data_IF_082381814891
#
_entry.id   IF_082381814891
#
_cell.length_a   1.000
_cell.length_b   1.000
_cell.length_c   1.000
_cell.angle_alpha   90.00
_cell.angle_beta   90.00
_cell.angle_gamma   90.00
#
_symmetry.space_group_name_H-M   'P 1'
#
loop_
_entity.id
_entity.type
_entity.pdbx_description
1 polymer ?
#
# COMPACT_ATOMS: atom_id res chain seq x y z
N UNK A 1 1.57 13.46 -14.28
CA UNK A 1 1.76 12.57 -13.46
C UNK A 1 2.97 13.25 -12.60
N UNK A 2 2.94 14.48 -13.03
CA UNK A 2 3.78 15.31 -11.18
C UNK A 2 3.69 15.34 -10.24
N UNK A 3 2.10 15.18 -9.80
CA UNK A 3 1.56 15.52 -8.55
C UNK A 3 0.02 14.43 -8.10
N UNK A 4 0.01 13.48 -9.18
CA UNK A 4 -0.35 12.68 -8.71
C UNK A 4 -0.30 11.13 -8.21
N UNK A 5 -0.51 10.50 -7.65
CA UNK A 5 -0.56 9.44 -6.91
C UNK A 5 -1.70 8.30 -7.23
N UNK A 6 -1.54 7.30 -7.46
CA UNK A 6 -2.26 5.96 -7.38
C UNK A 6 -2.28 5.42 -6.25
N UNK A 7 -3.46 4.90 -5.17
CA UNK A 7 -3.25 4.11 -4.31
C UNK A 7 -3.68 2.93 -4.64
N UNK A 8 -3.13 1.80 -4.61
CA UNK A 8 -3.61 0.46 -5.21
C UNK A 8 -4.24 -0.12 -4.05
N UNK A 9 -5.62 -0.88 -3.54
CA UNK A 9 -5.92 -1.47 -2.42
C UNK A 9 -6.31 -2.87 -2.48
N UNK A 10 -6.17 -3.55 -1.52
CA UNK A 10 -6.40 -4.71 -1.56
C UNK A 10 -7.64 -4.79 -0.32
N UNK A 11 -8.58 -5.39 -1.16
CA UNK A 11 -10.07 -4.82 0.15
C UNK A 11 -10.12 -6.24 0.82
N UNK A 12 -8.88 -7.15 0.64
CA UNK A 12 -9.63 -8.15 1.47
C UNK A 12 -9.71 -8.38 3.04
N UNK A 13 -9.05 -7.60 3.33
CA UNK A 13 -9.27 -7.27 5.22
C UNK A 13 -9.69 -5.93 5.16
N UNK A 14 -11.03 -5.51 4.39
CA UNK A 14 -11.47 -3.98 4.35
C UNK A 14 -11.57 -3.47 5.95
N UNK A 15 -12.04 -3.66 6.55
CA UNK A 15 -12.11 -2.71 7.85
C UNK A 15 -10.27 -2.22 8.08
N UNK A 16 -9.22 -3.36 8.16
CA UNK A 16 -8.16 -3.06 8.21
C UNK A 16 -7.39 -2.05 7.17
N UNK A 17 -7.65 -2.31 5.69
CA UNK A 17 -7.64 -1.37 4.53
C UNK A 17 -8.25 -0.36 4.33
N UNK A 18 -9.12 -0.12 5.13
CA UNK A 18 -10.18 1.22 5.14
C UNK A 18 -9.63 2.14 6.18
N UNK A 19 -9.33 1.47 7.34
CA UNK A 19 -8.26 2.31 8.61
C UNK A 19 -7.08 3.03 8.11
N UNK A 20 -6.12 2.22 7.32
CA UNK A 20 -5.12 2.75 6.51
C UNK A 20 -5.13 3.63 5.05
N UNK A 21 -6.23 3.43 4.45
CA UNK A 21 -6.68 4.41 3.49
C UNK A 21 -6.93 5.84 3.84
N UNK A 22 -7.61 5.81 5.50
CA UNK A 22 -8.52 7.22 6.18
C UNK A 22 -7.15 7.70 6.67
N UNK A 23 -5.94 7.01 7.32
CA UNK A 23 -4.52 7.51 7.48
C UNK A 23 -4.09 8.13 6.70
N UNK A 24 -3.88 7.38 5.48
CA UNK A 24 -2.99 8.18 4.57
C UNK A 24 -4.06 9.21 4.04
N UNK A 25 -4.87 9.05 4.15
CA UNK A 25 -5.74 10.90 3.70
C UNK A 25 -5.78 11.59 4.30
N UNK A 26 -5.66 11.36 5.91
CA UNK A 26 -5.63 12.63 6.85
C UNK A 26 -4.11 13.12 7.09
N UNK A 27 -3.19 12.25 6.25
CA UNK A 27 -1.64 12.89 6.09
C UNK A 27 -1.04 13.88 5.17
N UNK A 28 -1.75 12.92 3.62
CA UNK A 28 -1.00 13.55 3.07
C UNK A 28 -1.30 15.25 2.39
N UNK A 29 -0.12 15.63 1.32
CA UNK A 29 -0.53 16.87 1.41
C UNK A 29 -1.46 17.32 0.19
N UNK A 30 -2.20 18.24 0.35
CA UNK A 30 -3.88 18.54 -0.50
C UNK A 30 -3.27 18.87 -1.93
N UNK A 31 -1.90 19.22 -2.00
CA UNK A 31 -1.04 19.57 -3.40
C UNK A 31 -1.40 18.18 -3.84
N UNK A 32 -1.42 16.82 -3.74
CA UNK A 32 -1.41 16.01 -4.46
C UNK A 32 -3.02 14.97 -4.77
N UNK A 33 -3.12 14.88 -6.51
CA UNK A 33 -4.38 14.67 -7.19
C UNK A 33 -3.96 13.27 -6.57
N UNK A 34 -5.59 12.51 -5.61
CA UNK A 34 -4.97 11.01 -5.36
C UNK A 34 -6.31 10.31 -6.12
N UNK A 35 -5.79 9.12 -6.49
CA UNK A 35 -6.95 8.34 -7.39
C UNK A 35 -6.61 6.80 -6.18
N UNK A 36 -7.96 6.24 -6.19
CA UNK A 36 -8.03 5.06 -5.37
C UNK A 36 -8.50 3.26 -7.00
N UNK A 37 -7.63 2.60 -6.45
CA UNK A 37 -7.69 1.47 -7.32
C UNK A 37 -7.96 0.67 -6.47
N UNK A 38 -9.20 -0.79 -6.35
CA UNK A 38 -9.38 -1.27 -5.35
C UNK A 38 -8.94 -3.15 -6.84
N UNK A 39 -8.34 -3.80 -6.20
CA UNK A 39 -7.97 -4.92 -6.25
C UNK A 39 -8.51 -6.40 -5.24
N UNK A 40 -8.69 -7.58 -5.41
CA UNK A 40 -9.22 -8.78 -4.84
C UNK A 40 -8.30 -9.35 -3.92
N UNK A 41 -7.25 -9.05 -3.45
CA UNK A 41 -5.95 -9.86 -3.30
C UNK A 41 -4.51 -8.78 -3.25
N UNK A 42 -3.89 -9.10 -2.37
CA UNK A 42 -2.32 -8.23 -2.29
C UNK A 42 -1.61 -8.97 -3.18
N UNK A 43 -1.94 -10.25 -4.02
CA UNK A 43 -1.13 -10.36 -5.06
C UNK A 43 -1.58 -9.84 -6.28
N UNK A 44 -2.96 -9.00 -6.61
CA UNK A 44 -3.21 -8.47 -7.77
C UNK A 44 -2.64 -6.90 -7.68
N UNK A 45 -1.97 -6.68 -6.66
CA UNK A 45 -1.38 -5.57 -6.26
C UNK A 45 -0.33 -5.07 -7.12
N UNK A 46 0.28 -6.06 -7.51
CA UNK A 46 1.55 -5.94 -8.44
C UNK A 46 1.18 -5.97 -9.84
N UNK A 47 0.39 -6.46 -10.42
CA UNK A 47 -0.49 -6.50 -11.65
C UNK A 47 -1.35 -4.88 -11.89
N UNK A 48 -1.95 -4.57 -11.28
CA UNK A 48 -2.65 -3.38 -11.43
C UNK A 48 -1.55 -1.96 -11.14
N UNK A 49 -0.42 -2.05 -10.33
CA UNK A 49 0.41 -1.17 -10.18
C UNK A 49 1.19 -1.22 -11.47
N UNK A 50 1.42 -2.03 -12.23
CA UNK A 50 2.31 -2.35 -13.45
C UNK A 50 1.44 -1.66 -14.90
N UNK A 51 0.34 -2.37 -14.15
CA UNK A 51 -0.83 -1.21 -15.87
C UNK A 51 -0.88 -0.05 -15.32
N UNK A 52 -0.48 0.85 -14.46
CA UNK A 52 -0.74 2.59 -14.22
C UNK A 52 0.24 3.23 -14.48
N UNK A 53 1.48 2.32 -14.48
CA UNK A 53 2.87 2.99 -14.85
C UNK A 53 3.16 4.17 -15.65
N UNK A 54 2.02 3.80 -16.96
CA UNK A 54 2.10 4.87 -17.81
C UNK A 54 1.19 6.34 -17.23
N UNK A 55 0.67 5.94 -16.17
CA UNK A 55 -0.22 7.23 -15.93
C UNK A 55 0.24 7.75 -14.51
N UNK A 56 1.08 7.02 -13.78
CA UNK A 56 1.71 7.10 -12.48
C UNK A 56 3.12 7.03 -12.28
N UNK A 57 3.62 8.02 -11.69
CA UNK A 57 4.79 7.61 -11.29
C UNK A 57 5.08 7.16 -9.28
N UNK A 58 4.21 7.53 -9.08
CA UNK A 58 4.13 7.18 -7.07
C UNK A 58 2.73 6.46 -7.26
N UNK A 59 2.95 6.02 -6.21
CA UNK A 59 1.86 4.92 -6.03
C UNK A 59 1.84 4.63 -4.38
N UNK A 60 0.92 3.91 -3.91
CA UNK A 60 0.57 3.38 -2.43
C UNK A 60 0.32 2.37 -2.80
N UNK A 61 0.60 1.16 -2.09
CA UNK A 61 0.25 -0.44 -2.09
C UNK A 61 -0.22 -0.51 -0.70
N UNK A 62 -1.20 -0.93 -0.63
CA UNK A 62 -2.14 -0.82 0.40
C UNK A 62 -2.94 -2.44 0.61
N UNK A 63 -2.79 -2.96 1.53
CA UNK A 63 -3.28 -4.70 1.71
C UNK A 63 -2.87 -5.05 3.45
N UNK A 64 -3.19 -6.22 3.61
CA UNK A 64 -2.78 -6.65 4.61
C UNK A 64 -2.64 -8.41 4.50
N UNK A 65 -1.67 -8.97 4.89
CA UNK A 65 -1.30 -10.59 4.57
C UNK A 65 -1.12 -10.92 5.91
N UNK A 66 -2.02 -11.84 6.36
CA UNK A 66 -1.78 -12.44 7.68
C UNK A 66 -1.75 -14.27 7.74
N UNK A 67 -0.82 -14.53 8.22
CA UNK A 67 -0.40 -15.70 8.18
C UNK A 67 -1.87 -16.84 8.76
N UNK A 68 -1.52 -17.78 7.88
CA UNK A 68 -2.46 -19.22 8.18
C UNK A 68 -1.96 -19.90 8.51
N UNK A 69 -2.89 -21.35 8.24
CA UNK A 69 -1.93 -22.36 8.90
C UNK A 69 -1.18 -23.18 8.15
N UNK A 70 -0.77 -22.69 6.86
CA UNK A 70 0.14 -23.49 5.64
C UNK A 70 1.43 -22.22 5.74
N UNK A 71 1.74 -22.30 4.52
CA UNK A 71 3.13 -21.91 3.87
C UNK A 71 2.80 -20.67 3.27
N UNK A 72 1.36 -20.71 2.61
CA UNK A 72 0.73 -19.50 1.58
C UNK A 72 1.42 -18.25 2.29
N UNK A 73 1.36 -17.96 3.51
CA UNK A 73 1.60 -16.91 4.24
C UNK A 73 3.25 -16.61 3.69
N UNK A 74 4.44 -17.09 3.75
CA UNK A 74 5.62 -17.06 3.50
C UNK A 74 5.72 -16.18 1.88
N UNK A 75 5.14 -17.44 0.75
CA UNK A 75 4.77 -17.24 -0.09
C UNK A 75 4.40 -15.64 -0.71
N UNK A 76 3.35 -15.65 -0.45
CA UNK A 76 2.84 -14.11 -0.63
C UNK A 76 3.43 -13.08 -0.61
N UNK A 77 3.42 -12.77 0.43
CA UNK A 77 4.59 -11.52 1.69
C UNK A 77 5.96 -11.73 0.94
N UNK A 78 6.69 -12.45 0.77
CA UNK A 78 7.96 -12.64 0.19
C UNK A 78 7.84 -12.28 -1.46
N UNK A 79 6.35 -12.69 -2.15
CA UNK A 79 6.47 -13.00 -3.66
C UNK A 79 5.95 -10.65 -3.76
N UNK A 80 4.64 -10.52 -2.66
CA UNK A 80 4.69 -9.32 -3.11
C UNK A 80 5.52 -8.22 -3.08
N UNK A 81 6.22 -8.25 -1.57
CA UNK A 81 7.20 -7.61 -1.76
C UNK A 81 8.66 -7.96 -2.43
N UNK A 82 8.77 -8.48 -2.75
CA UNK A 82 9.86 -8.50 -3.98
C UNK A 82 9.32 -7.83 -5.58
N UNK A 83 7.92 -8.16 -5.78
CA UNK A 83 7.71 -7.56 -6.75
C UNK A 83 7.20 -6.08 -6.58
N UNK A 84 6.83 -5.55 -5.70
CA UNK A 84 6.58 -4.01 -5.55
C UNK A 84 8.69 -3.63 -5.50
N UNK A 85 9.10 -4.06 -4.87
CA UNK A 85 10.26 -3.92 -5.44
C UNK A 85 11.49 -3.80 -6.53
N UNK A 86 11.09 -4.66 -7.09
CA UNK A 86 10.81 -5.10 -8.83
C UNK A 86 10.63 -3.87 -9.61
N UNK A 87 9.68 -3.80 -9.05
CA UNK A 87 8.53 -3.02 -9.93
C UNK A 87 9.17 -1.13 -9.64
N UNK A 88 9.74 -1.04 -8.67
CA UNK A 88 10.24 0.57 -8.31
C UNK A 88 11.45 0.72 -9.09
N UNK A 89 12.44 -0.45 -9.09
CA UNK A 89 13.68 -0.47 -9.85
C UNK A 89 13.53 -0.81 -11.17
N UNK A 90 12.89 -1.56 -11.98
CA UNK A 90 12.54 -1.40 -12.87
C UNK A 90 11.84 -0.76 -13.77
N UNK A 91 10.65 0.09 -13.28
CA UNK A 91 9.97 1.05 -14.14
C UNK A 91 9.96 2.32 -13.60
N UNK A 92 11.42 2.77 -12.14
CA UNK A 92 11.87 4.03 -12.37
C UNK A 92 10.13 4.95 -11.50
N UNK A 93 9.88 3.95 -10.21
CA UNK A 93 8.45 4.48 -9.93
C UNK A 93 8.69 4.52 -8.19
N UNK A 94 8.12 5.25 -7.44
CA UNK A 94 7.81 5.30 -6.28
C UNK A 94 6.92 4.36 -5.85
N UNK A 95 7.21 3.32 -4.82
CA UNK A 95 5.74 2.62 -4.47
C UNK A 95 6.25 2.97 -2.51
N UNK A 96 4.66 3.33 -1.98
CA UNK A 96 5.07 3.88 -0.30
C UNK A 96 4.04 1.98 -0.29
N UNK A 97 4.83 1.52 0.76
CA UNK A 97 4.19 0.14 0.67
C UNK A 97 3.87 0.34 2.28
N UNK A 98 2.34 -0.16 2.06
CA UNK A 98 1.40 0.21 3.10
C UNK A 98 0.46 -1.40 3.07
N UNK A 99 1.68 -2.01 2.91
CA UNK A 99 0.97 -3.78 2.69
C UNK A 99 1.81 -4.36 4.53
N UNK A 100 0.72 -4.92 5.04
CA UNK A 100 0.83 -4.98 6.90
C UNK A 100 1.40 -6.53 6.06
N UNK A 101 2.46 -6.97 6.41
CA UNK A 101 2.68 -8.78 6.83
C UNK A 101 2.78 -8.75 8.48
N UNK A 102 1.59 -9.55 8.47
CA UNK A 102 1.40 -10.02 9.78
C UNK A 102 0.87 -11.39 10.33
N UNK A 103 1.40 -11.82 11.34
CA UNK A 103 1.14 -13.24 11.84
C UNK A 103 -0.20 -13.66 12.57
N UNK A 104 -0.55 -12.07 13.26
CA UNK A 104 -1.73 -11.67 14.18
C UNK A 104 -2.44 -11.13 13.40
N UNK A 105 -4.22 -11.10 13.41
CA UNK A 105 -4.92 -9.93 12.48
C UNK A 105 -5.07 -8.51 13.62
N UNK A 106 -4.45 -8.90 14.91
CA UNK A 106 -4.51 -7.94 16.41
C UNK A 106 -3.28 -6.91 15.70
N UNK A 107 -1.99 -7.51 14.99
CA UNK A 107 -1.23 -6.57 14.57
C UNK A 107 -1.67 -5.73 13.31
N UNK A 108 -2.30 -6.36 12.36
CA UNK A 108 -2.55 -5.29 11.45
C UNK A 108 -3.95 -4.44 12.22
N UNK A 109 -4.95 -4.55 12.72
CA UNK A 109 -5.66 -3.78 13.32
C UNK A 109 -5.34 -2.84 14.10
N UNK A 110 -3.80 -2.99 14.71
CA UNK A 110 -3.60 -1.82 15.59
C UNK A 110 -2.62 -0.88 14.86
N UNK A 111 -2.25 -1.80 13.66
CA UNK A 111 -1.84 -0.29 12.85
C UNK A 111 -2.23 0.28 11.76
N UNK A 112 -3.88 -0.01 11.32
CA UNK A 112 -4.80 0.39 10.48
C UNK A 112 -5.86 1.51 11.56
N UNK A 113 -5.24 1.54 13.01
CA UNK A 113 -6.26 2.63 13.86
C UNK A 113 -5.79 3.97 14.14
N UNK A 114 -6.98 4.82 13.83
CA UNK A 114 -6.28 6.23 14.03
C UNK A 114 -5.32 6.86 15.10
N UNK A 115 -3.89 6.18 14.83
CA UNK A 115 -2.73 6.86 15.96
C UNK A 115 -1.55 6.92 15.27
N UNK A 116 -0.40 7.10 16.03
CA UNK A 116 0.76 7.51 15.06
C UNK A 116 1.58 6.02 14.83
N UNK A 117 0.80 4.70 15.22
CA UNK A 117 1.46 3.52 14.81
C UNK A 117 0.27 3.38 13.74
N UNK A 118 -0.43 3.98 12.81
CA UNK A 118 -0.84 3.76 11.41
C UNK A 118 -0.05 3.69 10.14
N UNK A 119 -0.25 2.83 9.77
CA UNK A 119 1.37 2.44 8.21
C UNK A 119 1.16 3.52 7.62
N UNK A 120 -0.67 3.64 7.24
CA UNK A 120 -1.11 4.87 6.10
C UNK A 120 -0.64 6.73 6.23
N UNK A 121 -0.66 6.25 7.60
CA UNK A 121 -0.13 7.72 7.54
C UNK A 121 1.21 8.04 7.55
N UNK A 122 1.78 6.97 8.08
CA UNK A 122 3.71 6.58 7.97
C UNK A 122 3.65 6.70 6.24
N UNK A 123 3.06 6.44 5.58
CA UNK A 123 3.04 6.44 4.47
C UNK A 123 2.81 7.44 3.67
N UNK A 124 1.89 8.03 3.58
CA UNK A 124 1.86 9.65 3.26
C UNK A 124 2.86 10.70 3.33
N UNK A 125 3.57 10.19 4.80
CA UNK A 125 4.70 11.16 5.45
C UNK A 125 5.53 11.07 4.33
N UNK A 126 5.94 9.63 3.95
CA UNK A 126 7.13 9.14 3.05
C UNK A 126 6.77 10.09 1.53
N UNK A 127 6.00 9.91 1.02
CA UNK A 127 5.76 10.84 0.22
C UNK A 127 5.51 12.03 0.03
N UNK A 128 5.48 12.94 1.24
CA UNK A 128 5.68 14.49 1.32
C UNK A 128 6.56 15.11 1.73
N UNK A 129 7.67 13.83 2.09
CA UNK A 129 9.12 13.91 2.56
C UNK A 129 10.03 14.11 1.00
N UNK A 130 9.36 13.29 0.39
CA UNK A 130 10.54 12.98 -1.11
C UNK A 130 9.85 13.82 -1.69
N UNK A 131 8.61 14.56 -2.05
CA UNK A 131 7.94 15.13 -3.27
C UNK A 131 7.65 16.07 -2.89
N UNK A 132 7.77 16.50 -2.05
CA UNK A 132 7.07 18.19 -1.65
C UNK A 132 8.10 19.35 -2.05
#
# INVERSE_FOLDING_TARGET
>A
MKNKIAVVISDYYKDITDGLTDGFNSEINNNFDVSFYYVSGAWEILYKINSLTKHYDKFVAVGAIVKGETDHYDYISSGVTNGLVNLTINKDIYISNCVLNVHHIEDATNRSKKNNRNKGIESAKAINNLFS
#
